data_IF_979651120341
#
_entry.id   IF_979651120341
#
_cell.length_a   1.000
_cell.length_b   1.000
_cell.length_c   1.000
_cell.angle_alpha   90.00
_cell.angle_beta   90.00
_cell.angle_gamma   90.00
#
_symmetry.space_group_name_H-M   'P 1'
#
loop_
_entity.id
_entity.type
_entity.pdbx_description
1 polymer ?
#
# COMPACT_ATOMS: atom_id res chain seq x y z
N UNK A 1 7.97 -50.97 36.38
CA UNK A 1 8.57 -50.99 35.15
C UNK A 1 8.31 -50.44 34.02
N UNK A 2 6.86 -49.49 34.38
CA UNK A 2 6.37 -48.56 32.98
C UNK A 2 6.71 -46.96 33.38
N UNK A 3 7.55 -46.95 34.16
CA UNK A 3 7.73 -45.10 34.64
C UNK A 3 8.95 -45.07 33.99
N UNK A 4 10.10 -45.78 33.88
CA UNK A 4 11.56 -45.13 33.45
C UNK A 4 10.89 -45.45 31.71
N UNK A 5 10.27 -46.19 30.72
CA UNK A 5 10.36 -46.14 29.23
C UNK A 5 9.49 -44.68 28.62
N UNK A 6 8.75 -44.47 30.12
CA UNK A 6 7.90 -43.11 29.77
C UNK A 6 8.68 -42.12 29.98
N UNK A 7 9.68 -41.40 30.99
CA UNK A 7 10.58 -40.20 31.42
C UNK A 7 11.92 -41.01 30.07
N UNK A 8 11.96 -42.32 29.64
CA UNK A 8 13.03 -42.53 28.35
C UNK A 8 12.33 -41.50 27.11
N UNK A 9 11.32 -41.83 27.10
CA UNK A 9 10.35 -41.68 25.90
C UNK A 9 10.07 -40.00 25.88
N UNK A 10 10.17 -39.71 26.89
CA UNK A 10 10.32 -38.17 27.04
C UNK A 10 11.13 -37.28 26.72
N UNK A 11 11.83 -37.80 27.59
CA UNK A 11 13.64 -37.38 27.16
C UNK A 11 14.20 -37.43 25.68
N UNK A 12 13.55 -38.13 25.08
CA UNK A 12 13.73 -38.03 23.62
C UNK A 12 13.21 -37.57 22.67
N UNK A 13 11.95 -37.16 23.26
CA UNK A 13 10.80 -36.19 22.60
C UNK A 13 11.66 -34.00 22.91
N UNK A 14 12.14 -34.63 24.45
CA UNK A 14 12.69 -33.55 24.60
C UNK A 14 13.93 -32.92 23.68
N UNK A 15 14.90 -34.10 23.41
CA UNK A 15 16.26 -33.75 22.45
C UNK A 15 15.92 -33.59 21.76
N UNK A 16 15.07 -34.31 20.87
CA UNK A 16 14.68 -33.72 19.21
C UNK A 16 13.82 -32.63 19.19
N UNK A 17 13.43 -32.17 20.06
CA UNK A 17 12.60 -30.44 20.37
C UNK A 17 13.86 -29.72 20.32
N UNK A 18 14.98 -30.28 21.59
CA UNK A 18 15.97 -28.96 21.82
C UNK A 18 16.46 -29.08 19.92
N UNK A 19 17.16 -30.25 18.96
CA UNK A 19 17.54 -30.00 17.97
C UNK A 19 16.75 -29.18 17.16
N UNK A 20 16.20 -29.44 16.51
CA UNK A 20 14.94 -28.69 16.10
C UNK A 20 14.85 -27.05 16.47
N UNK A 21 14.91 -27.06 17.43
CA UNK A 21 14.84 -25.06 18.16
C UNK A 21 16.22 -24.65 17.79
N UNK A 22 17.16 -25.20 18.00
CA UNK A 22 18.48 -25.34 17.90
C UNK A 22 18.87 -24.87 16.40
N UNK A 23 18.37 -25.69 15.28
CA UNK A 23 18.62 -25.43 13.94
C UNK A 23 17.67 -23.99 13.33
N UNK A 24 16.42 -24.39 13.86
CA UNK A 24 15.67 -23.22 13.73
C UNK A 24 16.13 -21.18 13.95
N UNK A 25 16.71 -21.81 15.25
CA UNK A 25 17.69 -20.79 15.65
C UNK A 25 18.68 -20.14 14.89
N UNK A 26 19.55 -21.17 14.32
CA UNK A 26 20.70 -21.24 13.52
C UNK A 26 20.42 -20.84 12.26
N UNK A 27 19.20 -21.10 11.39
CA UNK A 27 18.32 -20.26 10.14
C UNK A 27 18.19 -19.48 10.36
N UNK A 28 17.18 -18.61 11.03
CA UNK A 28 16.72 -17.84 11.75
C UNK A 28 17.62 -16.28 11.80
N UNK A 29 19.03 -16.84 12.67
CA UNK A 29 20.18 -15.98 12.43
C UNK A 29 21.12 -15.81 11.52
N UNK A 30 21.07 -16.95 10.26
CA UNK A 30 21.42 -16.29 8.97
C UNK A 30 20.59 -16.33 8.11
N UNK A 31 19.51 -16.29 8.12
CA UNK A 31 18.81 -15.28 7.44
C UNK A 31 18.69 -13.45 8.18
N UNK A 32 18.97 -13.35 9.12
CA UNK A 32 18.89 -12.35 10.14
C UNK A 32 20.17 -11.18 9.04
N UNK A 33 21.52 -12.04 9.16
CA UNK A 33 22.97 -11.91 8.41
C UNK A 33 22.36 -11.68 6.96
N UNK A 34 22.01 -12.78 6.54
CA UNK A 34 21.48 -12.65 4.84
C UNK A 34 21.02 -10.87 4.77
N UNK A 35 19.52 -11.15 5.36
CA UNK A 35 19.43 -9.66 5.14
C UNK A 35 19.90 -8.32 5.63
N UNK A 36 20.61 -8.36 6.35
CA UNK A 36 21.45 -7.51 6.81
C UNK A 36 22.84 -6.92 5.55
N UNK A 37 23.48 -7.94 5.01
CA UNK A 37 24.07 -7.27 3.64
C UNK A 37 23.39 -7.57 2.88
N UNK A 38 22.31 -7.72 2.41
CA UNK A 38 21.79 -7.38 1.53
C UNK A 38 21.01 -6.04 1.53
N UNK A 39 20.86 -5.39 2.75
CA UNK A 39 20.29 -3.91 3.02
C UNK A 39 21.50 -2.66 3.22
N UNK A 40 23.20 -3.39 3.87
CA UNK A 40 24.11 -3.08 3.43
C UNK A 40 24.40 -2.56 1.86
N UNK A 41 24.02 -3.36 0.86
CA UNK A 41 25.12 -3.29 -0.89
C UNK A 41 23.85 -2.61 -1.00
N UNK A 42 22.30 -2.81 -0.82
CA UNK A 42 21.18 -1.86 -0.59
C UNK A 42 21.48 -0.49 -0.43
N UNK A 43 22.36 -0.08 0.51
CA UNK A 43 22.94 1.25 0.86
C UNK A 43 23.84 2.16 0.23
N UNK A 44 24.21 1.33 -0.75
CA UNK A 44 25.33 1.78 -1.29
C UNK A 44 24.62 1.55 -2.90
N UNK A 45 24.01 1.37 -3.47
CA UNK A 45 23.21 1.31 -4.55
C UNK A 45 22.19 2.26 -4.64
N UNK A 46 21.78 2.81 -3.79
CA UNK A 46 20.56 3.61 -3.32
C UNK A 46 21.15 5.07 -3.06
N UNK A 47 20.12 6.15 -3.81
CA UNK A 47 20.52 7.54 -4.11
C UNK A 47 18.97 8.12 -2.62
N UNK A 48 20.06 8.33 -1.48
CA UNK A 48 19.12 8.45 -0.55
C UNK A 48 18.52 10.12 -0.67
N UNK A 49 17.12 10.08 -0.58
CA UNK A 49 16.42 11.30 -1.09
C UNK A 49 15.40 11.86 0.15
N UNK A 50 16.04 13.20 0.71
CA UNK A 50 14.47 14.02 1.22
C UNK A 50 13.19 13.76 0.68
N UNK A 51 12.47 13.86 1.97
CA UNK A 51 11.48 13.89 1.24
C UNK A 51 10.50 14.82 -0.04
N UNK A 52 11.05 15.76 0.35
CA UNK A 52 10.40 16.51 -1.13
C UNK A 52 11.55 16.54 -2.62
N UNK A 53 13.03 15.72 -2.38
CA UNK A 53 13.06 14.75 -3.50
C UNK A 53 12.44 13.33 -3.91
N UNK A 54 12.09 13.02 -3.01
CA UNK A 54 11.26 11.65 -2.84
C UNK A 54 10.17 11.90 -4.09
N UNK A 55 9.34 12.99 -3.50
CA UNK A 55 8.42 13.28 -4.11
C UNK A 55 8.62 13.99 -5.72
N UNK A 56 9.67 14.66 -5.97
CA UNK A 56 10.01 14.93 -6.97
C UNK A 56 10.23 13.94 -8.22
N UNK A 57 11.16 12.89 -7.50
CA UNK A 57 11.62 11.08 -8.12
C UNK A 57 10.13 10.47 -8.58
N UNK A 58 9.19 10.58 -7.46
CA UNK A 58 7.77 10.07 -8.12
C UNK A 58 7.08 10.86 -8.99
N UNK A 59 7.62 12.17 -9.31
CA UNK A 59 6.67 13.11 -10.30
C UNK A 59 7.58 12.73 -11.96
N UNK A 60 8.72 12.96 -11.79
CA UNK A 60 9.82 12.46 -12.95
C UNK A 60 9.29 11.82 -13.58
N UNK A 61 9.66 10.24 -12.58
CA UNK A 61 9.25 8.78 -12.79
C UNK A 61 8.19 8.62 -13.64
N UNK A 62 6.48 9.55 -12.96
CA UNK A 62 5.31 9.58 -13.82
C UNK A 62 5.17 10.18 -15.18
N UNK A 63 6.29 11.42 -15.10
CA UNK A 63 6.80 11.71 -16.31
C UNK A 63 7.64 10.93 -17.49
N UNK A 64 8.39 10.16 -17.26
CA UNK A 64 9.15 9.59 -17.86
C UNK A 64 8.55 8.42 -17.94
N UNK A 65 7.50 7.66 -17.37
CA UNK A 65 6.65 6.44 -17.89
C UNK A 65 6.32 6.40 -19.09
N UNK A 66 6.46 5.23 -19.61
CA UNK A 66 6.01 4.60 -20.96
C UNK A 66 4.87 3.60 -21.43
N UNK A 67 4.93 2.96 -20.17
CA UNK A 67 4.22 1.49 -20.48
C UNK A 67 3.61 1.44 -19.47
N UNK A 68 3.89 1.03 -17.91
CA UNK A 68 2.91 0.89 -16.34
C UNK A 68 4.08 1.40 -15.78
N UNK A 69 3.09 1.76 -14.70
CA UNK A 69 3.78 2.48 -13.44
C UNK A 69 2.35 1.49 -12.40
N UNK A 70 3.25 1.26 -11.51
CA UNK A 70 2.61 0.41 -10.17
C UNK A 70 2.97 0.71 -8.86
N UNK A 71 2.24 1.54 -8.22
CA UNK A 71 2.54 1.74 -6.79
C UNK A 71 1.27 1.36 -5.36
N UNK A 72 2.67 1.11 -4.40
CA UNK A 72 1.64 0.54 -2.86
C UNK A 72 1.79 1.71 -2.04
N UNK A 73 1.23 2.59 -1.81
CA UNK A 73 1.12 3.84 -1.25
C UNK A 73 0.42 3.60 -0.10
N UNK A 74 0.22 4.81 1.28
CA UNK A 74 -0.85 4.98 2.60
C UNK A 74 -2.26 5.27 1.95
N UNK A 75 -1.85 6.24 0.94
CA UNK A 75 -3.31 7.28 0.89
C UNK A 75 -3.70 8.07 2.12
N UNK A 76 -2.77 8.45 2.91
CA UNK A 76 -2.93 9.88 3.82
C UNK A 76 -3.89 10.66 3.12
N UNK A 77 -4.86 11.62 3.70
CA UNK A 77 -4.82 13.08 3.17
C UNK A 77 -3.92 13.38 3.40
N UNK A 78 -3.71 14.93 2.86
CA UNK A 78 -2.70 16.53 3.08
C UNK A 78 -3.47 16.56 4.14
N UNK A 79 -2.19 17.43 5.15
CA UNK A 79 -2.81 17.86 6.58
C UNK A 79 -2.49 19.24 6.61
N UNK A 80 -1.81 19.58 5.05
CA UNK A 80 -1.68 21.60 5.18
C UNK A 80 -1.63 21.74 3.38
N UNK A 81 -2.09 22.86 3.15
CA UNK A 81 -2.01 23.37 2.01
C UNK A 81 -0.47 22.80 0.52
N UNK A 82 0.83 22.76 1.47
CA UNK A 82 2.07 22.44 0.69
C UNK A 82 1.57 20.25 0.54
N UNK A 83 1.09 20.12 1.55
CA UNK A 83 1.18 18.44 1.25
C UNK A 83 -0.25 18.32 0.16
N UNK A 84 -1.04 19.41 0.14
CA UNK A 84 -2.25 19.32 -0.81
C UNK A 84 -1.70 19.42 -2.24
N UNK A 85 -0.87 20.74 -2.39
CA UNK A 85 -0.54 21.42 -3.88
C UNK A 85 0.40 20.00 -4.41
N UNK A 86 1.64 19.05 -3.48
CA UNK A 86 2.34 18.30 -3.69
C UNK A 86 1.00 17.00 -4.72
N UNK A 87 -0.21 16.61 -3.83
CA UNK A 87 -0.70 15.57 -4.08
C UNK A 87 -1.69 15.49 -5.38
N UNK A 88 -1.89 17.49 -5.64
CA UNK A 88 -2.50 17.65 -6.76
C UNK A 88 -1.49 17.77 -7.68
N UNK A 89 -0.19 18.07 -7.51
CA UNK A 89 0.98 17.87 -8.93
C UNK A 89 0.93 16.60 -9.06
N UNK A 90 1.15 15.47 -8.30
CA UNK A 90 0.89 13.66 -8.00
C UNK A 90 -0.07 13.46 -9.61
N UNK A 91 -1.50 13.90 -8.79
CA UNK A 91 -2.56 13.46 -9.68
C UNK A 91 -2.36 13.86 -11.14
N UNK A 92 -1.92 15.26 -11.24
CA UNK A 92 -1.49 16.30 -12.89
C UNK A 92 -0.86 15.21 -13.13
N UNK A 93 0.33 14.49 -12.92
CA UNK A 93 1.26 13.87 -13.73
C UNK A 93 1.17 12.65 -13.79
N UNK A 94 -0.20 11.95 -13.08
CA UNK A 94 -0.96 10.85 -12.92
C UNK A 94 -1.82 10.68 -14.46
N UNK A 95 -2.46 11.93 -14.44
CA UNK A 95 -3.52 12.38 -15.93
C UNK A 95 -2.97 12.46 -17.14
N UNK A 96 -1.85 13.22 -16.86
CA UNK A 96 -0.72 13.41 -18.32
C UNK A 96 -0.18 11.86 -18.62
N UNK A 97 0.56 10.96 -17.80
CA UNK A 97 1.07 9.67 -18.45
C UNK A 97 -0.72 8.62 -18.28
N UNK A 98 -1.70 8.75 -17.98
CA UNK A 98 -2.87 7.94 -18.21
C UNK A 98 -3.21 8.58 -19.91
N UNK A 99 -3.27 9.61 -20.03
CA UNK A 99 -3.39 10.36 -21.70
C UNK A 99 -2.64 10.20 -22.61
N UNK A 100 -1.46 9.38 -22.20
CA UNK A 100 -0.15 8.98 -23.09
C UNK A 100 -0.39 7.44 -23.26
N UNK A 101 -1.48 6.89 -22.49
CA UNK A 101 -1.52 5.54 -22.96
C UNK A 101 -0.73 4.23 -21.71
N UNK A 102 0.11 5.27 -20.63
CA UNK A 102 0.61 4.82 -19.80
C UNK A 102 -0.52 3.88 -18.86
N UNK A 103 -0.30 2.82 -18.41
CA UNK A 103 -1.12 1.90 -17.26
C UNK A 103 -0.43 2.19 -15.71
N UNK A 104 -1.64 3.03 -15.02
CA UNK A 104 -1.34 3.05 -14.17
C UNK A 104 -1.97 2.15 -13.00
N UNK A 105 -1.80 1.52 -11.79
CA UNK A 105 -2.30 0.83 -10.83
C UNK A 105 -2.01 1.50 -9.54
N UNK A 106 -2.81 1.49 -8.46
CA UNK A 106 -2.46 1.76 -7.04
C UNK A 106 -3.00 1.28 -6.31
N UNK A 107 -2.35 0.51 -4.97
CA UNK A 107 -2.78 -0.39 -3.84
C UNK A 107 -2.66 0.65 -2.80
N UNK A 108 -3.82 0.88 -2.35
CA UNK A 108 -4.14 1.28 -0.73
C UNK A 108 -4.53 0.43 0.38
N UNK A 109 -4.19 0.70 1.24
CA UNK A 109 -5.08 0.35 2.77
C UNK A 109 -5.94 0.21 2.46
N UNK A 110 -7.30 -0.48 3.05
CA UNK A 110 -8.56 0.08 3.59
C UNK A 110 -8.84 1.04 4.63
N UNK A 111 -9.18 2.01 4.77
CA UNK A 111 -9.08 2.89 5.13
C UNK A 111 -10.65 4.09 5.11
N UNK A 112 -11.37 4.29 5.34
CA UNK A 112 -12.34 5.62 5.14
C UNK A 112 -10.98 6.85 4.42
N UNK A 113 -10.63 7.13 5.39
CA UNK A 113 -9.70 8.15 5.51
C UNK A 113 -8.53 8.18 4.04
N UNK A 114 -7.71 7.68 3.45
CA UNK A 114 -7.93 6.93 2.31
C UNK A 114 -8.66 7.38 0.71
N UNK A 115 -10.19 7.17 1.01
CA UNK A 115 -10.89 7.59 0.09
C UNK A 115 -11.11 8.78 -1.08
N UNK A 116 -10.23 10.04 0.11
CA UNK A 116 -10.28 10.88 -1.11
C UNK A 116 -8.61 11.20 -1.81
N UNK A 117 -7.74 10.37 -1.28
CA UNK A 117 -6.79 10.05 -2.28
C UNK A 117 -7.21 9.20 -3.40
N UNK A 118 -7.50 8.33 -2.92
CA UNK A 118 -8.27 7.27 -4.56
C UNK A 118 -8.94 7.54 -5.32
N UNK A 119 -10.16 8.54 -4.94
CA UNK A 119 -10.95 9.46 -5.71
C UNK A 119 -9.83 10.11 -6.78
N UNK A 120 -9.18 11.11 -5.74
CA UNK A 120 -7.93 12.01 -7.05
C UNK A 120 -7.38 11.18 -7.97
N UNK A 121 -6.86 10.04 -7.45
CA UNK A 121 -5.91 9.29 -8.27
C UNK A 121 -7.34 8.42 -9.65
N UNK A 122 -8.34 7.84 -9.29
CA UNK A 122 -9.17 7.55 -10.00
C UNK A 122 -9.86 8.83 -10.99
N UNK A 123 -9.91 9.94 -10.69
CA UNK A 123 -9.81 10.80 -11.53
C UNK A 123 -9.19 11.23 -12.48
N UNK A 124 -7.84 11.03 -11.98
CA UNK A 124 -6.58 11.26 -13.16
C UNK A 124 -6.46 10.46 -13.70
N UNK A 125 -6.92 8.76 -14.05
CA UNK A 125 -7.26 7.81 -14.85
C UNK A 125 -6.68 6.89 -14.27
N UNK A 126 -6.30 6.40 -13.01
CA UNK A 126 -5.60 5.28 -12.57
C UNK A 126 -6.48 4.29 -12.32
N UNK A 127 -6.05 3.37 -11.90
CA UNK A 127 -6.97 2.20 -11.26
C UNK A 127 -6.34 2.00 -9.92
N UNK A 128 -7.28 2.16 -9.39
CA UNK A 128 -7.20 1.90 -7.21
C UNK A 128 -8.06 0.75 -7.10
N UNK A 129 -7.21 0.17 -6.16
CA UNK A 129 -7.88 -0.74 -5.54
C UNK A 129 -7.66 -1.19 -3.59
N UNK A 130 -7.99 -1.39 -3.22
CA UNK A 130 -8.04 -1.28 -1.74
C UNK A 130 -8.32 -2.39 -0.99
N UNK A 131 -7.31 -2.84 0.12
CA UNK A 131 -6.80 -4.02 0.81
C UNK A 131 -6.39 -3.43 2.49
N UNK A 132 -7.40 -4.29 2.90
CA UNK A 132 -7.19 -4.77 4.67
C UNK A 132 -5.19 -6.04 4.29
N UNK A 133 -4.22 -5.14 5.23
CA UNK A 133 -3.08 -6.15 5.83
C UNK A 133 -2.05 -5.81 4.60
N UNK A 134 -2.16 -5.01 4.28
CA UNK A 134 -1.14 -4.43 3.35
C UNK A 134 0.18 -3.60 4.24
N UNK A 135 1.34 -4.24 3.40
CA UNK A 135 2.54 -3.64 4.74
C UNK A 135 3.33 -2.51 4.26
N UNK A 136 2.22 -1.36 4.03
CA UNK A 136 2.65 -0.30 3.56
C UNK A 136 2.95 1.06 4.57
N UNK A 137 3.02 0.45 5.99
CA UNK A 137 3.45 0.99 7.09
C UNK A 137 5.18 0.40 6.93
N UNK A 138 5.40 -0.42 6.39
CA UNK A 138 6.49 -0.41 6.35
C UNK A 138 7.42 -0.17 5.35
N UNK A 139 6.68 -0.38 3.58
CA UNK A 139 7.43 -0.01 2.68
C UNK A 139 6.26 0.54 2.04
N UNK A 140 6.69 1.83 1.50
CA UNK A 140 5.54 2.51 0.60
C UNK A 140 6.78 2.01 -0.78
N UNK A 141 5.97 1.96 -1.60
CA UNK A 141 7.08 1.65 -3.49
C UNK A 141 5.69 2.31 -4.76
N UNK A 142 6.75 2.43 -5.72
CA UNK A 142 6.53 2.66 -6.94
C UNK A 142 7.34 1.90 -8.22
N UNK A 143 6.85 1.09 -8.91
CA UNK A 143 7.57 0.32 -9.68
C UNK A 143 7.51 0.92 -10.82
N UNK A 144 8.05 1.54 -12.17
CA UNK A 144 7.93 1.96 -13.26
C UNK A 144 8.82 1.68 -14.46
N UNK A 145 7.71 0.63 -15.59
CA UNK A 145 8.35 0.29 -16.69
C UNK A 145 9.41 -1.26 -16.64
N UNK A 146 8.71 -1.20 -15.42
CA UNK A 146 9.04 -2.86 -14.79
C UNK A 146 10.60 -2.87 -14.69
N UNK A 147 11.56 -1.45 -14.63
CA UNK A 147 13.53 -1.62 -14.52
C UNK A 147 13.40 0.06 -13.28
N UNK A 148 12.40 0.86 -12.88
CA UNK A 148 12.65 1.49 -12.23
C UNK A 148 11.84 1.40 -10.77
N UNK A 149 13.03 1.32 -9.33
CA UNK A 149 12.37 1.16 -8.10
C UNK A 149 11.93 2.52 -7.51
N UNK A 150 11.09 2.77 -6.90
CA UNK A 150 10.96 4.17 -6.18
C UNK A 150 10.45 3.62 -4.78
N UNK A 151 11.38 3.69 -3.51
CA UNK A 151 10.90 3.47 -2.09
C UNK A 151 10.58 4.67 -1.32
N UNK A 152 9.75 4.37 -0.56
CA UNK A 152 9.46 5.62 0.28
C UNK A 152 9.50 5.24 1.97
N UNK A 153 10.19 5.42 2.99
CA UNK A 153 10.39 4.91 4.31
C UNK A 153 9.80 5.60 4.77
N UNK A 154 8.79 5.36 5.90
CA UNK A 154 8.15 6.50 6.58
C UNK A 154 9.10 6.44 7.84
N UNK A 155 8.60 8.14 8.61
CA UNK A 155 9.16 8.46 9.85
C UNK A 155 9.65 7.12 10.88
N UNK A 156 8.36 6.51 11.46
CA UNK A 156 8.32 5.88 12.20
C UNK A 156 7.65 4.76 12.10
N UNK A 157 7.09 3.94 13.14
CA UNK A 157 5.93 2.41 13.27
C UNK A 157 5.11 3.12 13.35
N UNK A 158 3.60 3.69 12.52
CA UNK A 158 2.78 4.04 12.56
C UNK A 158 2.06 3.93 11.11
N UNK A 159 0.86 3.82 11.39
CA UNK A 159 -0.45 4.09 10.58
C UNK A 159 -0.18 5.31 9.42
N UNK A 160 -0.11 6.54 9.81
CA UNK A 160 0.36 7.57 9.26
C UNK A 160 0.98 8.78 9.16
N UNK A 161 2.05 7.78 9.38
CA UNK A 161 3.80 8.54 9.12
C UNK A 161 3.85 8.97 7.96
N UNK A 162 4.01 10.44 7.63
CA UNK A 162 4.96 11.06 6.77
C UNK A 162 6.27 10.44 6.37
N UNK A 163 6.36 10.44 5.08
CA UNK A 163 7.84 9.53 4.48
C UNK A 163 9.21 10.88 4.73
N UNK A 164 9.92 10.38 5.66
CA UNK A 164 11.07 10.62 5.84
C UNK A 164 11.90 10.96 4.86
N UNK A 165 12.07 9.51 4.02
CA UNK A 165 13.27 9.46 3.41
C UNK A 165 12.52 8.55 2.29
N UNK A 166 13.26 9.34 1.19
CA UNK A 166 12.67 8.38 -0.17
C UNK A 166 14.55 7.98 -0.89
N UNK A 167 14.35 6.71 -1.62
CA UNK A 167 15.03 5.75 -2.59
C UNK A 167 14.48 5.67 -3.86
N UNK A 168 15.74 5.98 -4.66
CA UNK A 168 15.44 5.30 -6.21
C UNK A 168 16.45 3.99 -6.56
N UNK A 169 15.93 3.36 -7.45
CA UNK A 169 16.95 2.36 -7.57
C UNK A 169 16.58 1.56 -8.77
N UNK A 170 17.24 2.03 -10.00
CA UNK A 170 17.40 1.04 -11.38
C UNK A 170 17.80 -0.54 -11.12
N UNK A 171 17.28 -1.15 -11.42
CA UNK A 171 17.29 -2.95 -10.51
C UNK A 171 15.59 -3.42 -11.23
N UNK A 172 15.97 -3.82 -12.71
CA UNK A 172 15.25 -4.77 -13.20
C UNK A 172 14.52 -6.22 -12.32
N UNK A 173 15.79 -6.57 -11.45
CA UNK A 173 15.20 -7.75 -10.58
C UNK A 173 14.27 -7.09 -9.42
N UNK A 174 14.50 -5.99 -8.42
CA UNK A 174 14.19 -5.78 -7.40
C UNK A 174 12.71 -5.38 -8.25
N UNK A 175 12.20 -4.71 -9.34
CA UNK A 175 11.02 -4.09 -9.94
C UNK A 175 9.99 -5.39 -10.26
N UNK A 176 10.70 -6.83 -10.77
CA UNK A 176 10.55 -7.87 -11.21
C UNK A 176 9.67 -8.14 -9.92
N UNK A 177 10.75 -8.35 -9.13
CA UNK A 177 10.27 -8.85 -7.61
C UNK A 177 9.05 -7.80 -6.47
N UNK A 178 8.81 -6.91 -6.96
CA UNK A 178 7.64 -6.04 -6.40
C UNK A 178 6.82 -6.16 -7.00
N UNK A 179 6.84 -6.21 -7.78
CA UNK A 179 5.53 -6.37 -9.05
C UNK A 179 4.67 -7.56 -9.15
N UNK A 180 5.89 -8.87 -8.64
CA UNK A 180 4.93 -9.89 -8.17
C UNK A 180 4.38 -9.60 -7.32
N UNK A 181 4.93 -9.69 -6.06
CA UNK A 181 4.55 -8.71 -4.74
C UNK A 181 3.21 -8.42 -5.38
N UNK A 182 3.17 -7.24 -6.08
CA UNK A 182 2.16 -6.06 -5.88
C UNK A 182 1.00 -6.85 -6.78
N UNK A 183 1.12 -8.12 -7.46
CA UNK A 183 0.21 -8.71 -8.82
C UNK A 183 -0.46 -10.16 -7.66
N UNK A 184 0.31 -10.53 -6.50
CA UNK A 184 -0.29 -11.38 -5.44
C UNK A 184 -1.23 -10.49 -4.62
N UNK A 185 -1.02 -9.34 -4.69
CA UNK A 185 -2.20 -8.40 -3.62
C UNK A 185 -3.45 -7.82 -5.04
N UNK A 186 -2.95 -7.40 -5.89
CA UNK A 186 -3.87 -6.66 -6.99
C UNK A 186 -5.31 -8.30 -7.08
N UNK A 187 -5.04 -8.97 -7.29
CA UNK A 187 -6.02 -10.31 -7.68
C UNK A 187 -6.43 -11.11 -6.63
N UNK A 188 -6.08 -11.27 -5.29
CA UNK A 188 -6.62 -11.63 -4.36
C UNK A 188 -7.71 -11.25 -3.57
N UNK A 189 -8.59 -12.52 -2.96
CA UNK A 189 -9.95 -12.01 -2.07
C UNK A 189 -9.58 -11.06 -0.76
N UNK A 190 -10.53 -10.44 -1.11
CA UNK A 190 -10.35 -9.19 -0.15
C UNK A 190 -9.77 -7.50 -0.47
N UNK A 191 -8.95 -8.08 -2.00
CA UNK A 191 -9.45 -6.58 -2.47
C UNK A 191 -10.53 -6.24 -3.46
N UNK A 192 -10.63 -5.06 -2.79
CA UNK A 192 -12.16 -4.45 -3.72
C UNK A 192 -11.41 -3.01 -5.03
N UNK A 193 -12.36 -2.54 -5.80
CA UNK A 193 -12.32 -1.28 -6.57
C UNK A 193 -12.16 -0.24 -4.98
N UNK A 194 -12.20 1.01 -5.90
CA UNK A 194 -12.20 2.42 -5.17
C UNK A 194 -13.91 2.80 -5.05
N UNK A 195 -14.41 2.06 -6.79
CA UNK A 195 -16.27 2.06 -6.75
C UNK A 195 -16.92 1.04 -5.86
N UNK A 196 -16.42 0.16 -5.82
CA UNK A 196 -16.73 -0.83 -4.64
C UNK A 196 -16.72 -0.79 -3.08
N UNK A 197 -15.71 -0.02 -2.48
CA UNK A 197 -15.24 0.59 -1.44
C UNK A 197 -16.15 1.67 -0.95
N UNK A 198 -15.84 2.83 -1.67
CA UNK A 198 -16.86 3.71 -1.51
C UNK A 198 -18.02 3.23 -1.03
N UNK A 199 -18.84 2.92 -2.01
CA UNK A 199 -20.36 2.12 -2.02
C UNK A 199 -20.24 0.94 -0.24
N UNK A 200 -19.35 0.20 -0.15
CA UNK A 200 -19.41 -0.28 0.85
C UNK A 200 -19.57 0.46 2.52
N UNK A 201 -18.44 1.46 2.05
CA UNK A 201 -18.45 2.34 3.58
C UNK A 201 -19.82 3.27 3.36
N UNK A 202 -20.32 3.92 2.64
CA UNK A 202 -21.48 4.50 2.28
C UNK A 202 -22.90 3.72 2.86
N UNK A 203 -22.89 2.64 2.40
CA UNK A 203 -24.01 1.71 3.05
C UNK A 203 -23.35 1.07 4.57
N UNK A 204 -22.65 0.67 4.75
CA UNK A 204 -21.75 1.51 6.30
C UNK A 204 -22.40 2.13 6.95
N UNK A 205 -22.37 2.99 6.63
CA UNK A 205 -23.04 4.51 7.15
C UNK A 205 -24.83 4.49 7.55
N UNK A 206 -25.18 4.01 6.21
CA UNK A 206 -26.23 4.37 5.96
C UNK A 206 -27.02 2.98 7.08
N UNK A 207 -26.74 1.89 7.47
CA UNK A 207 -27.30 1.39 7.77
C UNK A 207 -26.92 1.81 9.45
N UNK A 208 -25.86 1.97 9.87
CA UNK A 208 -25.53 2.33 11.57
C UNK A 208 -26.39 3.88 11.13
N UNK A 209 -26.78 4.86 10.48
CA UNK A 209 -27.62 6.22 10.63
C UNK A 209 -28.54 5.68 9.64
N UNK A 210 -30.04 5.66 9.93
CA UNK A 210 -30.74 5.42 8.52
C UNK A 210 -31.67 6.94 8.06
N UNK A 211 -30.98 8.53 8.94
CA UNK A 211 -31.18 9.80 8.87
C UNK A 211 -30.15 9.89 8.15
N UNK A 212 -29.12 9.28 7.51
CA UNK A 212 -28.07 10.19 6.48
C UNK A 212 -28.22 10.78 5.59
N UNK A 213 -27.96 12.22 5.12
CA UNK A 213 -27.93 12.26 3.92
C UNK A 213 -26.96 11.79 2.91
N UNK A 214 -26.60 12.07 1.83
CA UNK A 214 -25.73 12.27 1.02
C UNK A 214 -24.84 13.21 1.17
N UNK A 215 -24.92 14.47 1.39
CA UNK A 215 -24.05 15.44 2.05
C UNK A 215 -23.63 14.76 3.34
N UNK A 216 -24.13 14.30 4.14
CA UNK A 216 -23.63 14.29 5.42
C UNK A 216 -22.35 13.01 5.33
N UNK A 217 -23.03 12.10 4.70
CA UNK A 217 -21.78 10.60 3.81
C UNK A 217 -20.55 11.87 2.83
N UNK A 218 -20.62 12.32 2.53
CA UNK A 218 -19.94 12.61 1.75
C UNK A 218 -18.83 13.90 2.46
N UNK A 219 -19.23 14.45 3.72
CA UNK A 219 -18.72 15.18 4.75
C UNK A 219 -17.94 14.23 5.41
N UNK A 220 -18.50 13.01 5.90
CA UNK A 220 -17.59 12.27 6.36
C UNK A 220 -16.52 10.91 6.04
N UNK A 221 -16.98 10.87 4.60
CA UNK A 221 -15.48 10.23 3.82
C UNK A 221 -15.09 11.15 2.88
N UNK A 222 -14.78 12.56 3.57
CA UNK A 222 -14.50 13.54 2.45
C UNK A 222 -14.19 12.97 1.02
N UNK A 223 -15.60 13.11 0.89
CA UNK A 223 -15.53 12.93 -1.03
C UNK A 223 -16.84 14.24 -1.46
N UNK A 224 -16.46 14.54 -2.68
CA UNK A 224 -17.62 15.11 -3.18
C UNK A 224 -19.44 14.29 -3.10
N UNK A 225 -20.02 15.21 -3.13
CA UNK A 225 -21.72 14.45 -2.72
C UNK A 225 -21.70 14.30 -3.79
N UNK A 226 -21.13 14.86 -5.21
CA UNK A 226 -21.74 14.15 -6.16
C UNK A 226 -21.38 12.47 -6.72
N UNK A 227 -20.32 11.89 -6.06
CA UNK A 227 -19.65 10.71 -6.09
C UNK A 227 -20.08 10.26 -5.88
N UNK A 228 -20.82 10.43 -4.08
CA UNK A 228 -21.87 9.74 -3.24
C UNK A 228 -22.88 9.16 -3.79
N UNK A 229 -23.49 10.31 -4.83
CA UNK A 229 -24.66 10.06 -5.66
C UNK A 229 -24.32 9.29 -6.65
N UNK A 230 -23.34 9.73 -7.06
CA UNK A 230 -23.38 8.54 -8.30
C UNK A 230 -23.20 6.92 -8.20
N UNK A 231 -22.10 6.41 -6.99
CA UNK A 231 -21.94 5.30 -6.86
C UNK A 231 -22.70 4.64 -5.92
N UNK A 232 -23.51 5.28 -5.01
CA UNK A 232 -24.78 4.73 -4.12
C UNK A 232 -25.68 5.84 -3.94
N UNK A 233 -26.43 6.66 -4.89
CA UNK A 233 -27.44 7.22 -4.75
C UNK A 233 -28.89 6.05 -4.90
N UNK A 234 -28.92 5.01 -5.05
CA UNK A 234 -29.72 3.90 -4.95
C UNK A 234 -29.84 3.67 -3.57
N UNK A 235 -29.65 3.86 -2.48
CA UNK A 235 -29.66 3.40 -1.04
C UNK A 235 -31.06 4.79 -0.47
N UNK A 236 -31.10 6.00 -1.51
CA UNK A 236 -31.48 6.96 -1.04
C UNK A 236 -33.36 6.96 -2.08
N UNK A 237 -33.14 6.48 -3.07
CA UNK A 237 -34.04 6.96 -3.98
C UNK A 237 -35.19 5.29 -3.31
N UNK A 238 -34.99 4.43 -2.75
CA UNK A 238 -35.88 3.95 -1.98
C UNK A 238 -36.39 4.19 -0.81
N UNK A 239 -36.11 5.32 -0.24
CA UNK A 239 -36.38 5.38 1.24
C UNK A 239 -37.68 6.81 1.28
N UNK A 240 -38.24 7.27 0.46
CA UNK A 240 -39.16 8.23 0.44
C UNK A 240 -40.79 7.90 0.35
#
# INVERSE_FOLDING_TARGET
>A
MPQASLELALLSVEFVLLIATVILLYLSRREHAGRHELLKLLSLAITALTRREYFSAVQDALRDARKNVIAVITGTPPRDEEEEEVLNSIAQRVREASKRGVRIRYLIPRSAAHLYVGHLLCRAGAEVRYRAGLAVYDLRYMVVDESRVIIGQPRGQGEEEPTKKGYVIESPTLASMLLERFESHWGAEGTVSYEEYVRQEVKSLYETNPGLTPETAAGQLNLPVEEIKRLAGDLWAHGG
#
